data_IF_685748098989
#
_entry.id   IF_685748098989
#
_cell.length_a   1.000
_cell.length_b   1.000
_cell.length_c   1.000
_cell.angle_alpha   90.00
_cell.angle_beta   90.00
_cell.angle_gamma   90.00
#
_symmetry.space_group_name_H-M   'P 1'
#
loop_
_entity.id
_entity.type
_entity.pdbx_description
1 polymer ?
#
# COMPACT_ATOMS: atom_id res chain seq x y z
N UNK A 1 12.60 -19.97 -1.17
CA UNK A 1 11.22 -19.22 -0.21
C UNK A 1 11.44 -17.84 -0.81
N UNK A 2 12.53 -16.81 -0.71
CA UNK A 2 12.24 -15.57 -0.72
C UNK A 2 12.05 -14.97 -2.21
N UNK A 3 12.77 -16.13 -3.05
CA UNK A 3 12.20 -15.34 -4.02
C UNK A 3 11.14 -16.08 -4.67
N UNK A 4 10.26 -16.68 -4.21
CA UNK A 4 9.24 -17.11 -4.52
C UNK A 4 7.87 -15.67 -3.87
N UNK A 5 8.55 -15.26 -2.73
CA UNK A 5 8.05 -14.12 -2.18
C UNK A 5 8.05 -12.69 -3.16
N UNK A 6 9.18 -12.68 -3.29
CA UNK A 6 9.47 -11.71 -4.22
C UNK A 6 8.83 -11.48 -5.41
N UNK A 7 8.81 -12.60 -5.93
CA UNK A 7 7.43 -12.88 -7.46
C UNK A 7 6.40 -12.68 -6.86
N UNK A 8 5.75 -13.09 -5.81
CA UNK A 8 4.24 -12.91 -5.22
C UNK A 8 4.20 -11.48 -5.49
N UNK A 9 4.91 -10.87 -4.87
CA UNK A 9 5.16 -9.28 -4.26
C UNK A 9 5.38 -8.33 -5.78
N UNK A 10 5.87 -8.85 -7.29
CA UNK A 10 6.37 -8.55 -7.97
C UNK A 10 4.27 -8.51 -9.04
N UNK A 11 3.97 -9.84 -8.88
CA UNK A 11 2.51 -9.89 -9.11
C UNK A 11 1.90 -8.91 -9.15
N UNK A 12 1.45 -8.61 -7.19
CA UNK A 12 0.92 -7.97 -6.58
C UNK A 12 1.02 -6.54 -6.68
N UNK A 13 2.15 -6.26 -7.12
CA UNK A 13 2.46 -4.93 -7.77
C UNK A 13 1.92 -4.72 -8.40
N UNK A 14 2.01 -5.20 -9.64
CA UNK A 14 1.43 -5.18 -11.22
C UNK A 14 0.00 -5.18 -11.34
N UNK A 15 -1.02 -6.07 -10.14
CA UNK A 15 -2.35 -5.80 -10.49
C UNK A 15 -2.62 -5.11 -9.65
N UNK A 16 -1.96 -4.21 -8.51
CA UNK A 16 -2.11 -2.99 -7.83
C UNK A 16 -2.25 -1.80 -8.60
N UNK A 17 -1.35 -2.08 -9.24
CA UNK A 17 -0.96 -0.68 -10.18
C UNK A 17 -1.81 -1.21 -11.27
N UNK A 18 -2.45 -1.76 -11.88
CA UNK A 18 -3.53 -2.09 -12.81
C UNK A 18 -4.91 -1.06 -12.02
N UNK A 19 -5.04 -1.91 -10.60
CA UNK A 19 -6.04 -1.46 -10.28
C UNK A 19 -6.27 0.12 -10.09
N UNK A 20 -5.27 0.41 -8.88
CA UNK A 20 -5.37 1.93 -9.20
C UNK A 20 -5.46 3.07 -10.62
N UNK A 21 -4.79 2.59 -11.86
CA UNK A 21 -4.97 2.98 -12.84
C UNK A 21 -6.35 3.01 -13.35
N UNK A 22 -7.17 2.40 -13.31
CA UNK A 22 -8.61 1.76 -13.31
C UNK A 22 -9.35 2.43 -12.50
N UNK A 23 -8.75 2.92 -11.64
CA UNK A 23 -9.66 3.72 -10.64
C UNK A 23 -9.36 5.03 -10.91
N UNK A 24 -7.96 5.57 -10.94
CA UNK A 24 -7.97 6.74 -11.74
C UNK A 24 -8.63 7.32 -12.86
N UNK A 25 -8.79 6.46 -13.79
CA UNK A 25 -9.68 6.51 -15.24
C UNK A 25 -10.72 6.76 -14.98
N UNK A 26 -11.82 6.07 -14.00
CA UNK A 26 -12.92 6.43 -13.52
C UNK A 26 -13.76 7.65 -12.51
N UNK A 27 -12.41 7.67 -12.29
CA UNK A 27 -12.38 8.95 -10.70
C UNK A 27 -13.59 10.27 -10.94
N UNK A 28 -13.56 10.68 -12.75
CA UNK A 28 -13.94 11.81 -12.86
C UNK A 28 -15.29 11.40 -12.69
N UNK A 29 -16.15 10.44 -13.40
CA UNK A 29 -17.24 9.65 -13.48
C UNK A 29 -17.68 9.62 -11.75
N UNK A 30 -16.71 8.48 -11.31
CA UNK A 30 -17.16 8.19 -9.87
C UNK A 30 -17.48 9.09 -9.01
N UNK A 31 -16.82 10.53 -9.32
CA UNK A 31 -17.24 11.73 -8.06
C UNK A 31 -18.31 12.53 -8.42
N UNK A 32 -19.35 11.88 -9.59
CA UNK A 32 -20.44 12.24 -10.01
C UNK A 32 -21.54 11.41 -9.40
N UNK A 33 -21.47 10.53 -9.24
CA UNK A 33 -22.23 9.49 -8.93
C UNK A 33 -21.93 8.93 -7.32
N UNK A 34 -21.11 8.80 -7.09
CA UNK A 34 -21.04 8.30 -5.77
C UNK A 34 -20.63 9.21 -4.76
N UNK A 35 -21.07 9.17 -3.20
CA UNK A 35 -20.52 9.97 -2.19
C UNK A 35 -19.01 9.69 -1.98
N UNK A 36 -19.03 10.50 -0.80
CA UNK A 36 -17.05 10.49 -0.49
C UNK A 36 -17.10 9.43 0.22
N UNK A 37 -17.89 8.38 0.91
CA UNK A 37 -17.41 7.31 1.98
C UNK A 37 -17.16 6.59 0.57
N UNK A 38 -17.65 6.62 -0.87
CA UNK A 38 -17.00 5.65 -1.96
C UNK A 38 -15.42 5.56 -1.97
N UNK A 39 -15.13 6.82 -2.17
CA UNK A 39 -13.77 7.57 -2.59
C UNK A 39 -12.45 6.96 -1.96
N UNK A 40 -13.41 6.77 0.01
CA UNK A 40 -12.27 6.87 0.78
C UNK A 40 -11.94 5.21 1.00
N UNK A 41 -13.14 4.59 0.38
CA UNK A 41 -13.22 2.91 0.71
C UNK A 41 -12.46 2.42 -0.51
N UNK A 42 -12.74 2.64 -1.55
CA UNK A 42 -12.15 2.12 -3.05
C UNK A 42 -10.76 1.83 -2.68
N UNK A 43 -9.75 2.64 -2.37
CA UNK A 43 -8.42 2.67 -2.12
C UNK A 43 -8.01 1.10 -1.32
N UNK A 44 -8.52 1.06 -0.44
CA UNK A 44 -8.81 -0.52 0.27
C UNK A 44 -8.68 -1.39 -0.50
N UNK A 45 -9.23 -1.58 -1.91
CA UNK A 45 -9.26 -2.52 -2.45
C UNK A 45 -8.38 -3.07 -3.07
N UNK A 46 -7.52 -1.36 -3.36
CA UNK A 46 -5.65 -1.80 -4.13
C UNK A 46 -4.41 -2.05 -2.77
N UNK A 47 -5.29 -1.84 -1.52
CA UNK A 47 -4.27 -2.05 -0.70
C UNK A 47 -4.38 -3.67 -0.50
N UNK A 48 -5.56 -4.08 -0.38
CA UNK A 48 -6.07 -5.71 -0.53
C UNK A 48 -5.15 -6.21 -1.16
N UNK A 49 -5.33 -5.38 -2.48
CA UNK A 49 -4.21 -6.54 -3.46
C UNK A 49 -3.14 -6.36 -3.61
N UNK A 50 -2.20 -5.12 -3.27
CA UNK A 50 -0.80 -5.42 -2.94
C UNK A 50 -0.22 -6.08 -1.76
N UNK A 51 -1.17 -6.15 -0.37
CA UNK A 51 -0.74 -6.23 0.50
C UNK A 51 -1.32 -7.87 0.75
N UNK A 52 -2.41 -8.41 0.25
CA UNK A 52 -2.47 -9.75 0.33
C UNK A 52 -1.71 -10.67 -1.38
N UNK A 53 -0.70 -11.74 -0.95
CA UNK A 53 -0.17 -12.48 -1.67
C UNK A 53 -1.23 -13.46 -2.47
N UNK A 54 -2.13 -12.84 -3.69
CA UNK A 54 -2.61 -14.31 -4.35
C UNK A 54 -2.24 -15.09 -4.91
N UNK A 55 -2.39 -16.17 -4.64
CA UNK A 55 -1.63 -17.35 -5.22
C UNK A 55 -2.34 -17.77 -6.54
N UNK A 56 -1.92 -17.12 -7.45
CA UNK A 56 -2.48 -17.53 -8.86
C UNK A 56 -1.65 -18.95 -9.35
N UNK A 57 -2.53 -19.90 -8.81
CA UNK A 57 -1.58 -21.41 -9.25
C UNK A 57 -2.44 -21.17 -10.90
N UNK A 58 -0.93 -21.32 -10.94
CA UNK A 58 -0.46 -20.91 -12.91
C UNK A 58 -1.07 -22.15 -13.24
N UNK A 59 -2.56 -22.05 -13.97
CA UNK A 59 -3.41 -22.80 -14.97
C UNK A 59 -2.23 -23.42 -15.86
N UNK A 60 -1.94 -24.58 -14.92
CA UNK A 60 -0.79 -25.45 -16.24
C UNK A 60 -2.10 -26.31 -17.01
N UNK A 61 -1.63 -25.67 -18.23
CA UNK A 61 -2.33 -25.85 -19.63
C UNK A 61 -1.35 -27.19 -19.83
N UNK A 62 -2.04 -28.06 -19.25
CA UNK A 62 -2.11 -29.81 -19.68
C UNK A 62 -1.93 -29.94 -21.44
N UNK A 63 -1.01 -29.82 -21.92
CA UNK A 63 -1.28 -30.00 -23.30
C UNK A 63 -1.96 -31.51 -23.34
N UNK A 64 -2.64 -31.62 -24.49
CA UNK A 64 -3.70 -32.77 -24.61
C UNK A 64 -2.67 -33.76 -24.48
N UNK A 65 -2.85 -34.67 -23.82
CA UNK A 65 -2.46 -36.42 -23.86
C UNK A 65 -1.90 -37.26 -25.23
N UNK A 66 -3.23 -36.44 -26.37
CA UNK A 66 -2.83 -36.77 -27.58
C UNK A 66 -1.13 -36.58 -28.32
N UNK A 67 -0.95 -34.98 -27.93
CA UNK A 67 0.40 -34.65 -27.89
C UNK A 67 1.02 -34.89 -27.68
N UNK A 68 1.58 -35.72 -26.37
CA UNK A 68 2.44 -36.65 -25.39
C UNK A 68 2.75 -37.57 -25.74
N UNK A 69 1.17 -38.16 -26.25
CA UNK A 69 1.25 -39.59 -26.95
C UNK A 69 2.00 -40.01 -28.09
N UNK A 70 1.67 -38.70 -28.88
CA UNK A 70 2.12 -38.74 -30.39
C UNK A 70 4.31 -38.82 -30.45
N UNK A 71 4.64 -37.77 -28.96
CA UNK A 71 5.88 -37.87 -29.39
C UNK A 71 6.47 -39.42 -28.27
N UNK A 72 6.04 -39.51 -27.54
CA UNK A 72 6.35 -41.06 -27.44
C UNK A 72 6.29 -41.91 -28.42
N UNK A 73 5.37 -42.02 -29.24
CA UNK A 73 4.97 -43.45 -30.39
C UNK A 73 6.22 -43.26 -31.46
N UNK A 74 6.50 -41.76 -31.38
CA UNK A 74 7.13 -41.10 -32.71
C UNK A 74 9.22 -41.82 -31.66
N UNK A 75 8.94 -41.85 -30.43
CA UNK A 75 10.15 -42.27 -29.83
C UNK A 75 10.52 -43.68 -29.64
N UNK A 76 9.49 -44.12 -30.21
CA UNK A 76 9.67 -46.35 -29.73
C UNK A 76 9.51 -46.50 -31.01
N UNK A 77 8.69 -46.11 -32.45
CA UNK A 77 8.83 -46.59 -33.40
C UNK A 77 9.70 -46.27 -34.13
N UNK A 78 11.02 -45.21 -34.69
CA UNK A 78 11.64 -45.36 -35.12
C UNK A 78 13.24 -45.76 -35.20
N UNK A 79 13.60 -46.85 -34.59
CA UNK A 79 14.72 -47.42 -34.62
C UNK A 79 14.55 -48.71 -35.60
N UNK A 80 14.59 -48.99 -36.60
CA UNK A 80 15.06 -49.63 -37.70
C UNK A 80 15.94 -48.75 -38.82
N UNK A 81 16.96 -49.71 -38.61
CA UNK A 81 17.69 -49.33 -39.76
C UNK A 81 17.61 -48.42 -41.41
N UNK A 82 19.01 -47.46 -41.60
CA UNK A 82 19.31 -46.95 -42.77
C UNK A 82 20.31 -46.05 -41.81
N UNK A 83 21.52 -46.32 -42.37
CA UNK A 83 22.89 -45.39 -42.04
C UNK A 83 22.86 -44.19 -42.09
N UNK A 84 21.66 -43.40 -42.55
CA UNK A 84 21.63 -41.95 -42.72
C UNK A 84 20.67 -41.39 -41.96
N UNK A 85 20.03 -42.03 -41.45
CA UNK A 85 19.16 -41.29 -40.43
C UNK A 85 19.76 -41.76 -38.87
N UNK A 86 20.66 -42.70 -38.77
CA UNK A 86 21.50 -42.70 -37.16
C UNK A 86 22.39 -41.90 -37.30
N UNK A 87 23.08 -40.95 -38.49
CA UNK A 87 23.76 -39.84 -37.97
C UNK A 87 22.86 -38.33 -37.66
N UNK A 88 21.86 -38.12 -38.51
CA UNK A 88 20.56 -37.41 -38.82
C UNK A 88 20.18 -37.64 -36.68
N UNK A 89 19.81 -38.79 -36.67
CA UNK A 89 19.51 -38.78 -34.90
C UNK A 89 20.59 -38.59 -33.68
N UNK A 90 21.61 -39.15 -33.98
CA UNK A 90 22.91 -38.72 -33.63
C UNK A 90 23.31 -37.27 -33.13
N UNK A 91 23.09 -36.47 -34.39
CA UNK A 91 23.24 -35.30 -34.77
C UNK A 91 22.01 -34.24 -33.62
N UNK A 92 21.04 -35.34 -34.08
CA UNK A 92 19.77 -34.26 -33.03
C UNK A 92 19.63 -34.49 -31.68
N UNK A 93 20.31 -35.68 -31.59
CA UNK A 93 20.45 -35.85 -30.04
C UNK A 93 21.16 -35.05 -29.53
N UNK A 94 22.29 -34.81 -29.81
CA UNK A 94 23.56 -34.09 -29.51
C UNK A 94 23.06 -32.62 -29.66
N UNK A 95 22.44 -32.27 -30.42
CA UNK A 95 21.46 -30.96 -30.80
C UNK A 95 20.49 -30.54 -29.78
N UNK A 96 19.75 -31.62 -29.31
CA UNK A 96 19.03 -31.67 -27.96
C UNK A 96 19.57 -31.75 -26.26
N UNK A 97 20.97 -32.58 -26.37
CA UNK A 97 21.56 -32.50 -25.00
C UNK A 97 22.15 -31.00 -24.90
N UNK A 98 22.65 -30.44 -26.06
CA UNK A 98 23.65 -28.88 -25.46
C UNK A 98 22.38 -28.11 -25.58
N UNK A 99 21.33 -27.73 -26.23
CA UNK A 99 19.92 -27.35 -25.50
C UNK A 99 19.22 -27.55 -24.27
N UNK A 100 19.21 -28.49 -23.77
CA UNK A 100 19.48 -28.97 -22.43
C UNK A 100 20.09 -28.50 -21.11
N UNK A 101 21.49 -28.72 -21.36
CA UNK A 101 22.79 -28.40 -21.04
C UNK A 101 22.19 -26.75 -20.50
N UNK A 102 22.23 -26.27 -22.13
CA UNK A 102 22.44 -24.67 -22.00
C UNK A 102 20.78 -24.01 -21.05
N UNK A 103 19.99 -24.97 -21.05
CA UNK A 103 18.32 -24.62 -20.54
C UNK A 103 18.92 -24.20 -19.02
N UNK A 104 19.51 -25.46 -18.87
CA UNK A 104 20.06 -25.74 -17.62
C UNK A 104 20.72 -24.57 -16.95
N UNK A 105 22.01 -24.11 -17.35
CA UNK A 105 22.73 -23.02 -16.64
C UNK A 105 21.86 -21.86 -17.35
N UNK A 106 20.57 -21.76 -17.74
CA UNK A 106 20.07 -20.46 -18.23
C UNK A 106 19.41 -20.11 -16.88
N UNK A 107 18.45 -21.31 -16.53
CA UNK A 107 17.91 -21.97 -15.32
C UNK A 107 18.62 -21.30 -14.07
N UNK A 108 20.10 -21.70 -13.90
CA UNK A 108 20.66 -21.68 -12.75
C UNK A 108 21.43 -20.22 -12.81
N UNK A 109 21.51 -19.63 -14.30
CA UNK A 109 22.10 -18.06 -14.11
C UNK A 109 20.65 -16.90 -13.61
N UNK A 110 19.89 -17.76 -14.32
CA UNK A 110 18.07 -16.69 -13.71
C UNK A 110 17.51 -17.00 -12.24
N UNK A 111 17.89 -18.20 -11.77
CA UNK A 111 17.69 -18.32 -9.83
C UNK A 111 18.58 -17.74 -9.05
N UNK A 112 20.15 -17.51 -9.77
CA UNK A 112 21.28 -16.45 -9.11
C UNK A 112 20.89 -15.16 -9.11
N UNK A 113 20.34 -14.51 -9.94
CA UNK A 113 20.00 -12.78 -10.71
C UNK A 113 18.76 -12.89 -9.56
N UNK A 114 17.51 -13.63 -9.79
CA UNK A 114 16.25 -13.39 -9.11
C UNK A 114 16.29 -13.69 -7.50
N UNK A 115 17.56 -14.48 -7.00
CA UNK A 115 17.83 -14.12 -5.26
C UNK A 115 18.54 -13.13 -4.96
N UNK A 116 19.49 -12.68 -5.92
CA UNK A 116 20.05 -11.21 -5.82
C UNK A 116 19.30 -10.13 -5.30
N UNK A 117 18.37 -9.77 -6.50
CA UNK A 117 17.25 -9.20 -6.69
C UNK A 117 16.21 -9.13 -5.36
N UNK A 118 15.90 -10.17 -5.28
CA UNK A 118 14.88 -10.82 -3.70
C UNK A 118 15.34 -10.17 -2.25
N UNK A 119 16.92 -10.33 -2.05
CA UNK A 119 17.86 -9.45 -1.58
C UNK A 119 17.77 -8.21 -1.14
N UNK A 120 18.01 -7.63 -2.26
CA UNK A 120 18.05 -6.47 -2.23
C UNK A 120 16.47 -5.67 -2.12
N UNK A 121 15.41 -5.97 -2.63
CA UNK A 121 14.26 -6.16 -2.46
C UNK A 121 13.85 -5.73 -1.10
N UNK A 122 14.24 -7.20 -0.22
CA UNK A 122 14.05 -6.88 1.25
C UNK A 122 14.62 -6.59 1.92
N UNK A 123 16.04 -5.74 1.63
CA UNK A 123 16.81 -4.81 2.49
C UNK A 123 16.27 -3.50 2.38
N UNK A 124 15.98 -2.86 1.04
CA UNK A 124 15.66 -1.71 0.64
C UNK A 124 13.83 -1.85 1.64
N UNK A 125 13.11 -2.61 1.49
CA UNK A 125 11.91 -2.81 2.32
C UNK A 125 12.16 -2.71 3.94
N UNK A 126 13.28 -3.45 4.18
CA UNK A 126 13.35 -3.39 5.76
C UNK A 126 14.07 -2.39 6.19
N UNK A 127 15.31 -1.47 5.15
CA UNK A 127 15.43 0.42 5.47
C UNK A 127 14.31 0.95 5.67
N UNK A 128 13.40 1.08 4.83
CA UNK A 128 12.43 1.97 4.81
C UNK A 128 11.17 1.68 5.71
N UNK A 129 10.83 0.67 6.21
CA UNK A 129 10.08 0.12 7.13
C UNK A 129 10.66 0.84 8.67
N UNK A 130 12.27 0.25 8.81
CA UNK A 130 13.07 0.95 10.11
C UNK A 130 13.07 2.33 10.04
N UNK A 131 13.06 3.19 9.14
CA UNK A 131 13.18 4.73 9.00
C UNK A 131 11.85 5.07 9.15
N UNK A 132 11.06 4.59 8.85
CA UNK A 132 9.36 5.25 9.52
C UNK A 132 9.14 4.64 10.52
N UNK A 133 9.95 3.64 11.23
CA UNK A 133 9.21 3.57 12.53
C UNK A 133 10.42 4.29 13.86
N UNK A 134 11.37 4.35 13.39
CA UNK A 134 12.42 5.48 13.70
C UNK A 134 12.10 7.28 13.60
N UNK A 135 11.64 7.34 12.74
CA UNK A 135 10.71 8.82 12.34
C UNK A 135 9.78 8.66 13.54
N UNK A 136 8.77 7.83 13.42
CA UNK A 136 7.43 7.43 14.18
C UNK A 136 8.12 7.62 16.02
N UNK A 137 9.15 7.16 16.27
CA UNK A 137 9.43 7.02 17.80
C UNK A 137 10.10 8.53 17.86
N UNK A 138 10.50 9.27 17.10
CA UNK A 138 11.69 10.30 17.09
C UNK A 138 10.18 11.69 17.49
N UNK A 139 9.30 11.48 16.80
CA UNK A 139 8.45 12.25 16.64
C UNK A 139 7.46 12.07 18.10
N UNK A 140 7.26 11.48 18.47
CA UNK A 140 6.88 10.48 19.78
C UNK A 140 7.32 11.05 20.94
N UNK A 141 8.76 10.90 21.29
CA UNK A 141 9.82 11.71 21.85
C UNK A 141 9.65 12.63 22.12
N UNK A 142 10.08 13.56 21.02
CA UNK A 142 9.97 14.61 20.59
C UNK A 142 8.70 15.52 21.45
N UNK A 143 7.46 15.24 21.18
CA UNK A 143 6.24 15.69 21.51
C UNK A 143 6.25 15.40 23.08
N UNK A 144 6.59 13.86 24.10
CA UNK A 144 6.67 13.84 24.87
C UNK A 144 7.96 15.25 25.91
N UNK A 145 8.84 15.14 25.11
CA UNK A 145 9.83 16.15 25.66
C UNK A 145 9.46 17.82 25.66
N UNK A 146 8.61 18.08 24.43
CA UNK A 146 8.36 19.63 24.19
C UNK A 146 7.02 20.03 23.80
N UNK A 147 6.50 19.32 24.38
CA UNK A 147 4.89 18.98 24.72
C UNK A 147 4.77 19.69 26.43
N UNK A 148 3.69 20.66 26.56
CA UNK A 148 2.58 20.64 27.89
C UNK A 148 1.30 19.59 27.73
N UNK A 149 1.32 18.89 28.94
CA UNK A 149 -0.06 17.94 29.12
C UNK A 149 -1.02 19.11 29.55
N UNK A 150 -2.32 19.40 28.57
CA UNK A 150 -3.45 20.39 29.46
C UNK A 150 -4.79 19.07 28.79
N UNK A 151 -5.75 19.49 30.23
CA UNK A 151 -6.88 18.97 30.12
C UNK A 151 -7.71 19.57 29.55
N UNK A 152 -8.40 19.11 28.63
CA UNK A 152 -9.86 19.30 27.46
C UNK A 152 -10.71 18.88 27.81
N UNK A 153 -12.05 19.01 29.03
CA UNK A 153 -13.08 18.37 28.80
C UNK A 153 -14.23 18.26 28.00
N UNK A 154 -13.82 18.91 26.99
CA UNK A 154 -14.66 18.72 25.70
C UNK A 154 -14.37 17.78 25.01
N UNK A 155 -13.50 16.89 24.92
CA UNK A 155 -12.59 15.95 24.52
C UNK A 155 -14.29 14.96 24.79
N UNK A 156 -14.59 14.65 26.37
CA UNK A 156 -15.56 14.17 26.76
C UNK A 156 -16.62 13.75 26.09
N UNK A 157 -17.02 14.82 25.36
CA UNK A 157 -18.19 15.03 24.15
C UNK A 157 -18.03 13.92 23.28
N UNK A 158 -16.95 13.94 22.85
CA UNK A 158 -16.78 12.99 21.33
C UNK A 158 -16.68 11.54 21.94
N UNK A 159 -15.98 11.00 22.77
CA UNK A 159 -15.40 9.77 22.94
C UNK A 159 -15.05 9.14 24.69
N UNK A 160 -15.75 7.71 25.14
CA UNK A 160 -15.42 7.80 26.74
C UNK A 160 -13.67 7.39 26.48
N UNK A 161 -13.14 7.10 25.27
CA UNK A 161 -12.04 6.51 25.32
C UNK A 161 -10.72 7.88 25.62
N UNK A 162 -9.82 7.47 26.62
CA UNK A 162 -8.94 8.53 27.35
C UNK A 162 -7.95 8.86 26.07
N UNK A 163 -7.46 10.00 25.83
CA UNK A 163 -7.19 11.03 24.78
C UNK A 163 -6.33 11.60 25.61
N UNK A 164 -4.94 11.46 25.26
CA UNK A 164 -4.06 12.57 25.81
C UNK A 164 -3.65 13.95 24.97
N UNK A 165 -3.87 15.34 25.87
CA UNK A 165 -3.96 16.45 25.02
C UNK A 165 -2.45 17.03 25.37
N UNK A 166 -2.14 17.69 23.94
CA UNK A 166 -0.65 18.40 24.41
C UNK A 166 -0.77 19.21 23.64
N UNK A 167 0.22 20.60 24.20
CA UNK A 167 0.36 21.80 23.26
C UNK A 167 1.80 21.97 22.99
N UNK A 168 1.67 22.18 21.31
CA UNK A 168 3.14 22.54 21.04
C UNK A 168 3.52 23.90 20.37
N UNK A 169 4.08 24.42 20.53
CA UNK A 169 5.07 25.62 19.82
C UNK A 169 5.72 25.26 18.62
N UNK A 170 6.08 24.41 18.42
CA UNK A 170 6.58 24.58 16.67
C UNK A 170 5.43 23.50 15.69
N UNK A 171 4.15 23.28 16.06
CA UNK A 171 3.30 23.21 14.91
C UNK A 171 2.52 24.04 14.67
N UNK A 172 2.02 24.06 13.31
CA UNK A 172 0.90 25.13 12.90
C UNK A 172 -0.13 24.88 12.87
N UNK A 173 -0.30 23.30 12.56
CA UNK A 173 -1.88 22.79 12.89
C UNK A 173 -1.89 21.58 13.78
N UNK A 174 -3.14 20.93 14.19
CA UNK A 174 -3.61 20.36 15.16
C UNK A 174 -3.02 19.22 14.44
N UNK A 175 -3.41 18.26 15.17
CA UNK A 175 -2.95 16.65 14.51
C UNK A 175 -3.19 15.39 15.47
N UNK A 176 -3.65 14.44 15.01
CA UNK A 176 -3.47 13.20 16.08
C UNK A 176 -2.59 12.12 15.83
N UNK A 177 -1.77 11.50 17.21
CA UNK A 177 -1.30 10.57 16.88
C UNK A 177 -0.72 9.51 17.70
N UNK A 178 -0.47 8.33 17.81
CA UNK A 178 -0.66 7.30 18.49
C UNK A 178 -1.64 6.03 18.30
N UNK A 179 -1.82 4.83 18.05
CA UNK A 179 -2.52 4.27 17.52
C UNK A 179 -3.38 3.44 18.96
N UNK A 180 -1.62 3.38 20.16
CA UNK A 180 -2.41 2.33 21.48
C UNK A 180 -2.54 3.63 22.06
N UNK A 181 -1.93 4.59 22.78
CA UNK A 181 -1.90 5.68 23.32
C UNK A 181 -2.32 7.06 22.56
N UNK A 182 -3.46 7.33 22.67
CA UNK A 182 -4.00 8.17 21.44
C UNK A 182 -3.60 9.64 22.04
N UNK A 183 -2.85 10.70 21.19
CA UNK A 183 -2.64 12.08 21.89
C UNK A 183 -2.84 12.96 20.27
N UNK A 184 -3.64 13.75 20.95
CA UNK A 184 -3.90 15.45 20.14
C UNK A 184 -2.80 16.26 20.55
N UNK A 185 -2.31 16.36 19.36
CA UNK A 185 -1.50 17.98 19.61
C UNK A 185 -2.03 18.79 19.22
N UNK A 186 -1.94 20.08 20.08
CA UNK A 186 -2.70 21.61 19.46
C UNK A 186 -1.35 22.37 19.55
N UNK A 187 -1.55 23.69 18.46
CA UNK A 187 -0.58 24.40 18.27
C UNK A 187 -0.62 25.44 19.72
N UNK A 188 0.34 25.82 20.16
CA UNK A 188 0.08 26.69 21.24
C UNK A 188 -0.54 28.36 20.57
N UNK A 189 -1.74 28.13 20.61
CA UNK A 189 -1.85 29.70 19.85
C UNK A 189 -3.05 29.83 20.65
N UNK A 190 -3.49 31.34 21.16
CA UNK A 190 -4.37 31.27 21.77
C UNK A 190 -5.99 31.04 20.25
N UNK A 191 -7.00 30.32 20.82
CA UNK A 191 -7.72 29.84 19.93
C UNK A 191 -9.25 29.91 20.46
N UNK A 192 -10.58 30.40 19.60
CA UNK A 192 -11.70 30.77 20.19
C UNK A 192 -12.74 29.67 20.78
N UNK A 193 -13.44 29.47 21.34
CA UNK A 193 -13.79 28.22 21.77
C UNK A 193 -14.26 27.43 20.32
N UNK A 194 -14.60 28.35 19.74
CA UNK A 194 -15.47 27.92 18.46
C UNK A 194 -14.49 27.21 17.24
N UNK A 195 -13.68 28.10 17.25
CA UNK A 195 -12.53 27.27 16.84
C UNK A 195 -11.98 26.26 17.03
N UNK A 196 -11.83 25.79 18.63
CA UNK A 196 -11.70 24.62 19.08
C UNK A 196 -12.94 23.73 18.91
N UNK A 197 -14.05 23.65 19.20
CA UNK A 197 -14.88 22.81 19.15
C UNK A 197 -14.76 22.31 17.33
N UNK A 198 -14.46 23.37 16.23
CA UNK A 198 -14.00 22.57 15.12
C UNK A 198 -13.14 21.72 14.68
N UNK A 199 -12.14 22.52 15.27
CA UNK A 199 -10.68 21.02 15.22
C UNK A 199 -11.35 19.74 16.10
N UNK A 200 -11.77 19.73 17.22
CA UNK A 200 -12.20 18.53 17.79
C UNK A 200 -13.29 18.20 17.28
N UNK A 201 -14.27 18.69 16.37
CA UNK A 201 -14.86 17.64 15.36
C UNK A 201 -13.79 17.14 14.41
N UNK A 202 -13.08 17.73 13.80
CA UNK A 202 -12.53 17.21 12.60
C UNK A 202 -11.36 16.00 12.98
N UNK A 203 -10.62 16.38 14.39
CA UNK A 203 -9.93 15.50 14.93
C UNK A 203 -10.25 14.10 15.59
N UNK A 204 -11.42 14.39 16.02
CA UNK A 204 -11.96 12.80 16.66
C UNK A 204 -13.16 12.43 15.47
N UNK A 205 -13.61 13.05 14.12
CA UNK A 205 -14.19 12.34 13.22
C UNK A 205 -12.75 11.18 12.72
N UNK A 206 -11.53 11.47 12.51
CA UNK A 206 -10.14 10.81 12.22
C UNK A 206 -10.11 10.07 13.03
N UNK A 207 -10.07 10.03 14.58
CA UNK A 207 -9.96 9.24 15.35
C UNK A 207 -10.81 8.12 15.68
N UNK A 208 -12.07 8.48 15.21
CA UNK A 208 -13.78 7.88 15.58
C UNK A 208 -13.34 6.81 14.03
N UNK A 209 -12.45 6.87 13.16
CA UNK A 209 -12.89 5.89 11.68
C UNK A 209 -11.06 5.33 11.54
N UNK A 210 -10.46 5.98 13.03
CA UNK A 210 -9.21 5.07 12.89
C UNK A 210 -8.52 5.17 11.31
N UNK A 211 -8.47 6.44 10.67
CA UNK A 211 -7.41 7.05 9.96
C UNK A 211 -6.07 6.55 9.91
N UNK A 212 -5.24 6.90 10.84
CA UNK A 212 -4.01 6.83 11.58
C UNK A 212 -3.67 5.32 11.12
N UNK A 213 -4.58 4.12 11.31
CA UNK A 213 -4.27 2.96 10.86
C UNK A 213 -4.80 2.53 9.40
N UNK A 214 -5.30 3.12 8.87
CA UNK A 214 -5.51 2.87 7.48
C UNK A 214 -4.24 4.31 6.47
N UNK A 215 -3.97 4.96 7.37
CA UNK A 215 -2.43 5.11 7.01
C UNK A 215 -1.14 4.84 7.12
N UNK A 216 -0.94 3.61 8.09
CA UNK A 216 -0.06 3.23 8.26
C UNK A 216 0.03 2.08 7.53
N UNK A 217 -1.22 1.26 7.05
CA UNK A 217 -1.24 0.42 6.45
C UNK A 217 -0.64 0.73 4.83
N UNK A 218 -1.52 1.93 4.36
CA UNK A 218 -0.77 2.46 3.35
C UNK A 218 0.70 2.67 2.95
N UNK A 219 1.13 3.12 4.33
CA UNK A 219 2.81 3.76 4.37
C UNK A 219 3.49 2.42 4.14
N UNK A 220 2.85 0.96 4.86
CA UNK A 220 3.68 0.08 4.95
C UNK A 220 3.74 -1.27 3.36
N UNK A 221 2.36 -0.65 2.91
CA UNK A 221 2.48 -0.73 1.58
C UNK A 221 3.46 -0.14 0.29
N UNK A 222 3.29 1.08 0.96
CA UNK A 222 4.27 2.09 0.02
C UNK A 222 5.95 0.98 0.06
N UNK A 223 6.53 0.63 1.29
CA UNK A 223 7.42 0.74 1.80
C UNK A 223 7.77 -1.41 1.22
N UNK A 224 6.93 -1.89 1.30
CA UNK A 224 7.21 -3.36 0.69
C UNK A 224 7.13 -3.15 -1.30
N UNK A 225 6.30 -2.02 -0.99
CA UNK A 225 6.17 -2.14 -3.12
C UNK A 225 7.50 -0.43 -3.57
N UNK A 226 8.44 -0.37 -2.82
CA UNK A 226 9.21 0.54 -2.72
C UNK A 226 10.24 1.33 -4.16
N UNK A 227 10.05 -0.08 -4.86
CA UNK A 227 10.62 -0.30 -6.20
C UNK A 227 9.28 0.27 -7.33
N UNK A 228 7.98 0.49 -6.46
CA UNK A 228 7.10 0.75 -7.36
C UNK A 228 6.39 2.08 -7.11
N UNK A 229 6.39 3.38 -8.22
CA UNK A 229 6.24 4.48 -7.81
C UNK A 229 4.12 4.54 -7.41
N UNK A 230 3.82 3.73 -8.27
CA UNK A 230 1.92 3.40 -7.86
C UNK A 230 2.08 3.62 -6.75
N UNK A 231 2.65 2.79 -5.82
CA UNK A 231 2.21 2.22 -4.47
C UNK A 231 2.59 3.60 -3.62
N UNK A 232 3.08 4.43 -3.61
CA UNK A 232 3.42 5.63 -3.14
C UNK A 232 2.42 6.64 -3.51
N UNK A 233 1.75 6.89 -4.80
CA UNK A 233 0.89 7.60 -5.31
C UNK A 233 -0.54 7.17 -4.69
N UNK A 234 -0.82 5.77 -3.72
CA UNK A 234 -1.46 5.18 -3.73
C UNK A 234 -1.62 5.69 -2.28
N UNK A 235 -0.27 5.77 -1.13
CA UNK A 235 -0.32 6.38 0.02
C UNK A 235 -0.82 7.75 0.02
N UNK A 236 -0.30 8.58 -1.30
CA UNK A 236 -0.75 10.23 -1.13
C UNK A 236 -2.47 10.25 -0.98
N UNK A 237 -3.04 9.25 -2.03
CA UNK A 237 -4.25 9.51 -2.47
C UNK A 237 -5.21 9.01 -1.39
N UNK A 238 -4.79 8.16 -0.55
CA UNK A 238 -5.36 7.71 0.51
C UNK A 238 -5.20 8.67 1.61
N UNK A 239 -4.18 9.35 1.94
CA UNK A 239 -4.37 10.48 2.76
C UNK A 239 -5.08 11.65 2.71
N UNK A 240 -5.13 11.89 1.25
CA UNK A 240 -5.78 13.07 0.18
C UNK A 240 -7.47 12.78 1.16
N UNK A 241 -7.68 11.24 0.23
CA UNK A 241 -9.26 10.94 0.46
C UNK A 241 -9.98 10.80 1.79
N UNK A 242 -8.53 10.50 2.96
CA UNK A 242 -8.74 10.22 4.25
C UNK A 242 -9.52 12.18 5.05
N UNK A 243 -8.54 13.24 4.31
CA UNK A 243 -8.83 14.55 4.61
C UNK A 243 -10.28 15.12 3.80
N UNK A 244 -10.48 14.88 2.92
CA UNK A 244 -11.46 15.05 1.86
C UNK A 244 -12.77 14.42 2.45
N UNK A 245 -12.95 13.22 2.86
CA UNK A 245 -14.19 12.43 3.34
C UNK A 245 -13.87 12.64 4.89
N UNK A 246 -13.43 13.58 5.80
CA UNK A 246 -13.33 13.60 6.90
C UNK A 246 -13.99 15.18 6.93
N UNK A 247 -13.42 15.86 5.97
CA UNK A 247 -14.36 17.22 6.12
C UNK A 247 -15.69 16.69 5.66
N UNK A 248 -16.16 16.38 4.35
CA UNK A 248 -17.49 16.25 4.09
C UNK A 248 -18.08 15.35 5.57
N UNK A 249 -18.05 14.40 6.04
CA UNK A 249 -18.59 13.80 7.39
C UNK A 249 -18.83 15.02 8.19
N UNK A 250 -17.60 15.33 8.69
CA UNK A 250 -18.08 16.28 9.88
C UNK A 250 -19.00 17.93 9.45
N UNK A 251 -18.94 18.00 8.07
CA UNK A 251 -19.63 19.73 7.74
C UNK A 251 -21.46 18.70 7.04
N UNK A 252 -21.50 17.51 7.12
CA UNK A 252 -22.84 17.04 6.66
C UNK A 252 -24.08 17.77 7.48
N UNK A 253 -24.24 17.82 8.13
CA UNK A 253 -25.23 18.28 8.93
C UNK A 253 -24.91 19.72 9.59
N UNK A 254 -23.90 20.60 9.01
CA UNK A 254 -23.85 21.58 9.24
C UNK A 254 -25.56 22.52 8.93
N UNK A 255 -25.11 23.53 9.57
CA UNK A 255 -25.73 24.90 8.76
C UNK A 255 -24.54 25.40 7.67
N UNK A 256 -25.13 26.48 6.76
CA UNK A 256 -24.36 27.48 6.24
C UNK A 256 -23.63 27.99 6.76
N UNK A 257 -23.81 28.65 8.10
CA UNK A 257 -22.91 29.70 8.90
C UNK A 257 -22.23 28.93 9.64
N UNK A 258 -22.46 27.83 10.09
CA UNK A 258 -21.58 26.89 10.65
C UNK A 258 -20.16 26.17 9.89
N UNK A 259 -20.81 25.82 8.49
CA UNK A 259 -19.85 25.47 7.66
C UNK A 259 -18.77 26.25 6.84
N UNK A 260 -19.24 27.50 7.41
CA UNK A 260 -18.32 28.83 7.13
C UNK A 260 -17.84 29.11 7.93
N UNK A 261 -17.77 28.98 9.24
CA UNK A 261 -16.94 29.02 10.43
C UNK A 261 -16.05 28.07 10.26
N UNK A 262 -16.74 26.60 10.12
CA UNK A 262 -15.60 25.37 9.67
C UNK A 262 -14.65 25.47 8.97
N UNK A 263 -15.00 26.30 7.45
CA UNK A 263 -14.08 26.17 6.52
C UNK A 263 -13.00 26.96 6.76
N UNK A 264 -13.48 28.12 7.58
CA UNK A 264 -12.48 29.91 8.12
C UNK A 264 -11.56 29.00 9.26
N UNK A 265 -12.20 27.95 10.03
CA UNK A 265 -10.87 27.62 11.08
C UNK A 265 -9.99 26.65 10.16
N UNK A 266 -10.63 26.10 9.62
CA UNK A 266 -9.60 25.02 8.62
C UNK A 266 -8.31 25.63 7.58
N UNK A 267 -8.94 26.93 7.17
CA UNK A 267 -7.94 27.54 6.45
C UNK A 267 -6.57 28.04 7.23
N UNK A 268 -7.27 28.77 8.78
CA UNK A 268 -6.56 30.03 9.23
C UNK A 268 -5.18 28.77 9.50
N UNK A 269 -5.36 27.19 10.01
CA UNK A 269 -4.94 26.57 10.49
C UNK A 269 -3.34 25.85 9.30
N UNK A 270 -3.69 26.05 8.08
CA UNK A 270 -3.06 25.73 6.93
C UNK A 270 -1.50 26.96 6.66
N UNK A 271 -0.24 26.47 6.84
CA UNK A 271 0.73 27.15 6.50
C UNK A 271 0.67 27.65 5.72
N UNK A 272 1.16 29.09 6.31
CA UNK A 272 1.38 30.62 4.93
C UNK A 272 2.81 30.51 4.46
#
# INVERSE_FOLDING_TARGET
>A
MISQVFKAILITSLAGSALAGVICLFRPITKKHFGYLWHYYIWLCVLAVMLIPVRFSAVTVRMPNALSQAVQTARTNGIGQTGAIGNAVQTGAVQMRIFDKTAVIWDEIIYAHINILAYLWLAGALFLILLNIARYISLNVKIRRQTEDVILPEISEYTDRKINVRVWENVSSPFMTGIVNPTLVLPKKELSREKLCNILRHEMTHFKRNDILYKWFAEFAACVHWFNPVARYVSKQIAAECEISCDMAVTKNMSDSEEMSYINTILSLLPT
#
